data_IF_979726913990
#
_entry.id   IF_979726913990
#
_cell.length_a   1.000
_cell.length_b   1.000
_cell.length_c   1.000
_cell.angle_alpha   90.00
_cell.angle_beta   90.00
_cell.angle_gamma   90.00
#
_symmetry.space_group_name_H-M   'P 1'
#
loop_
_entity.id
_entity.type
_entity.pdbx_description
1 polymer ?
#
# COMPACT_ATOMS: atom_id res chain seq x y z
N UNK A 1 22.28 -23.70 28.99
CA UNK A 1 22.75 -22.54 27.73
C UNK A 1 23.43 -21.83 28.81
N UNK A 2 24.76 -21.37 28.17
CA UNK A 2 25.55 -20.44 29.02
C UNK A 2 26.14 -18.97 28.33
N UNK A 3 26.57 -18.34 28.83
CA UNK A 3 27.38 -16.87 27.83
C UNK A 3 27.96 -17.72 26.45
N UNK A 4 29.02 -18.28 26.94
CA UNK A 4 29.67 -18.89 25.80
C UNK A 4 28.83 -19.31 24.74
N UNK A 5 27.44 -20.20 25.00
CA UNK A 5 26.37 -20.86 23.83
C UNK A 5 25.85 -19.77 23.20
N UNK A 6 25.75 -18.74 23.89
CA UNK A 6 25.05 -17.82 23.63
C UNK A 6 26.10 -16.70 22.29
N UNK A 7 27.05 -16.50 22.63
CA UNK A 7 28.30 -15.92 22.22
C UNK A 7 28.37 -16.72 20.68
N UNK A 8 28.72 -17.82 20.71
CA UNK A 8 28.87 -18.96 19.41
C UNK A 8 27.41 -18.76 18.81
N UNK A 9 26.06 -18.94 19.12
CA UNK A 9 25.12 -18.29 18.49
C UNK A 9 24.54 -17.33 17.41
N UNK A 10 25.43 -16.25 18.48
CA UNK A 10 25.34 -14.85 17.56
C UNK A 10 26.55 -15.30 16.78
N UNK A 11 27.12 -15.50 16.99
CA UNK A 11 28.62 -15.53 15.97
C UNK A 11 28.42 -15.90 15.01
N UNK A 12 27.88 -17.37 14.67
CA UNK A 12 27.78 -17.89 13.74
C UNK A 12 26.56 -17.95 12.84
N UNK A 13 25.29 -17.05 13.45
CA UNK A 13 24.07 -17.01 12.83
C UNK A 13 24.31 -14.89 12.24
N UNK A 14 25.23 -14.16 12.52
CA UNK A 14 25.22 -12.65 12.16
C UNK A 14 27.03 -12.69 11.58
N UNK A 15 27.09 -11.42 10.65
CA UNK A 15 27.71 -11.00 10.40
C UNK A 15 28.77 -10.25 11.70
N UNK A 16 29.47 -9.89 11.94
CA UNK A 16 30.33 -9.50 12.65
C UNK A 16 29.78 -7.38 13.02
N UNK A 17 29.31 -7.51 11.83
CA UNK A 17 29.05 -5.91 12.34
C UNK A 17 27.52 -5.78 12.86
N UNK A 18 26.38 -7.09 11.96
CA UNK A 18 24.64 -6.86 12.44
C UNK A 18 25.11 -7.54 14.19
N UNK A 19 26.23 -8.16 14.88
CA UNK A 19 26.58 -8.98 16.12
C UNK A 19 26.61 -7.56 16.60
N UNK A 20 27.64 -7.04 16.49
CA UNK A 20 27.77 -5.18 17.28
C UNK A 20 26.19 -4.31 17.48
N UNK A 21 25.67 -4.35 15.99
CA UNK A 21 24.70 -3.53 16.31
C UNK A 21 23.81 -4.34 17.13
N UNK A 22 23.24 -5.62 17.11
CA UNK A 22 22.36 -6.38 18.32
C UNK A 22 23.01 -5.92 19.18
N UNK A 23 24.11 -6.07 20.13
CA UNK A 23 25.08 -5.89 21.32
C UNK A 23 24.36 -4.11 21.67
N UNK A 24 24.41 -3.42 21.11
CA UNK A 24 24.02 -2.14 21.15
C UNK A 24 23.16 -1.77 21.48
N UNK A 25 22.37 -2.08 20.52
CA UNK A 25 20.61 -2.27 20.97
C UNK A 25 20.03 -3.29 22.02
N UNK A 26 20.76 -4.34 22.38
CA UNK A 26 20.40 -4.91 24.03
C UNK A 26 20.72 -4.47 24.69
N UNK A 27 21.72 -3.55 24.81
CA UNK A 27 22.53 -2.62 25.85
C UNK A 27 21.47 -1.67 26.27
N UNK A 28 21.59 -0.76 25.24
CA UNK A 28 20.09 0.19 25.03
C UNK A 28 19.17 -0.36 25.30
N UNK A 29 18.39 -1.19 25.31
CA UNK A 29 17.34 -2.20 25.68
C UNK A 29 17.18 -2.42 27.56
N UNK A 30 18.25 -2.68 27.92
CA UNK A 30 18.58 -2.99 29.49
C UNK A 30 18.88 -1.65 30.01
N UNK A 31 19.22 -0.41 29.47
CA UNK A 31 19.33 0.83 30.59
C UNK A 31 17.84 1.74 30.06
N UNK A 32 16.89 1.06 29.09
CA UNK A 32 15.33 1.27 29.38
C UNK A 32 14.50 0.84 30.02
N UNK A 33 15.22 -0.34 30.19
CA UNK A 33 14.19 -1.39 31.59
C UNK A 33 15.09 -1.34 33.21
N UNK A 34 16.25 -0.55 33.39
CA UNK A 34 16.80 -0.18 34.35
C UNK A 34 16.08 1.58 34.88
N UNK A 35 15.72 2.22 33.74
CA UNK A 35 14.65 3.21 34.03
C UNK A 35 13.21 3.61 34.45
N UNK A 36 12.76 1.64 34.15
CA UNK A 36 11.22 1.26 34.67
C UNK A 36 11.52 0.67 36.15
N UNK A 37 12.78 -0.52 36.25
CA UNK A 37 12.92 -0.78 37.47
C UNK A 37 14.01 -0.89 37.49
N UNK A 38 14.98 0.23 38.52
CA UNK A 38 16.32 0.29 39.16
C UNK A 38 17.14 -0.68 39.89
N UNK A 39 16.17 -2.17 39.84
CA UNK A 39 16.52 -3.10 40.23
C UNK A 39 17.38 -3.99 39.29
N UNK A 40 17.35 -3.69 37.71
CA UNK A 40 18.00 -4.13 36.66
C UNK A 40 18.81 -3.63 36.22
N UNK A 41 20.28 -4.59 35.73
CA UNK A 41 21.48 -4.63 35.00
C UNK A 41 21.46 -3.13 33.93
N UNK A 42 22.75 -2.48 33.87
CA UNK A 42 22.26 -1.56 32.17
C UNK A 42 23.58 -1.79 31.49
N UNK A 43 23.27 -1.31 30.40
CA UNK A 43 25.10 -1.22 29.17
C UNK A 43 25.27 -3.49 29.49
N UNK A 44 26.93 -2.98 29.36
CA UNK A 44 27.94 -3.88 29.06
C UNK A 44 27.38 -5.09 30.64
N UNK A 45 27.13 -4.43 32.04
CA UNK A 45 26.54 -5.26 32.86
C UNK A 45 25.45 -6.41 32.42
N UNK A 46 24.72 -5.61 31.85
CA UNK A 46 23.74 -6.59 31.63
C UNK A 46 23.93 -7.51 30.23
N UNK A 47 24.20 -6.84 29.47
CA UNK A 47 25.01 -7.82 28.35
C UNK A 47 26.16 -7.19 28.07
N UNK A 48 27.00 -8.09 28.33
CA UNK A 48 28.44 -8.28 27.98
C UNK A 48 29.07 -8.86 26.89
N UNK A 49 29.73 -7.94 26.28
CA UNK A 49 30.46 -8.56 24.91
C UNK A 49 32.23 -8.93 25.24
N UNK A 50 32.03 -9.19 26.04
CA UNK A 50 33.60 -10.25 26.81
C UNK A 50 33.11 -11.18 27.93
N UNK A 51 33.41 -12.60 27.86
CA UNK A 51 33.19 -13.53 29.22
C UNK A 51 33.21 -13.12 30.17
N UNK A 52 31.69 -13.38 31.16
CA UNK A 52 31.84 -12.93 32.27
C UNK A 52 32.30 -13.83 33.01
N UNK A 53 32.64 -13.41 34.47
CA UNK A 53 32.49 -14.32 35.33
C UNK A 53 31.40 -15.07 36.16
N UNK A 54 30.71 -15.53 35.33
CA UNK A 54 28.96 -15.70 36.01
C UNK A 54 29.71 -17.24 36.13
N UNK A 55 29.10 -17.83 37.37
CA UNK A 55 28.59 -19.56 37.53
C UNK A 55 27.35 -19.78 37.61
N UNK A 56 27.03 -21.08 36.86
CA UNK A 56 25.40 -21.75 36.99
C UNK A 56 25.42 -22.90 37.99
N UNK A 57 26.00 -22.97 39.04
CA UNK A 57 25.70 -23.71 39.82
C UNK A 57 24.65 -22.98 40.79
N UNK A 58 23.98 -24.05 41.77
CA UNK A 58 22.40 -23.85 42.25
C UNK A 58 22.74 -22.52 43.28
N UNK A 59 21.83 -21.85 43.48
CA UNK A 59 22.44 -20.58 44.38
C UNK A 59 23.42 -19.21 44.01
N UNK A 60 23.59 -19.26 42.81
CA UNK A 60 24.37 -18.61 42.16
C UNK A 60 23.38 -17.91 40.77
N UNK A 61 24.06 -16.28 40.97
CA UNK A 61 23.24 -15.27 40.36
C UNK A 61 23.21 -15.36 38.96
N UNK A 62 24.22 -16.24 38.47
CA UNK A 62 24.65 -16.05 37.02
C UNK A 62 23.36 -16.86 35.97
N UNK A 63 22.51 -17.80 36.58
CA UNK A 63 21.64 -18.51 35.42
C UNK A 63 20.65 -16.98 35.41
N UNK A 64 19.65 -16.07 36.45
CA UNK A 64 19.42 -14.95 36.42
C UNK A 64 20.07 -13.62 35.34
N UNK A 65 21.17 -13.13 35.55
CA UNK A 65 22.08 -12.77 34.96
C UNK A 65 22.20 -12.79 33.02
N UNK A 66 21.94 -14.17 33.31
CA UNK A 66 22.36 -14.88 31.95
C UNK A 66 20.50 -14.56 31.13
N UNK A 67 19.52 -14.84 32.17
CA UNK A 67 17.95 -15.00 31.32
C UNK A 67 17.85 -13.28 31.27
N UNK A 68 18.28 -12.49 31.91
CA UNK A 68 18.14 -11.24 31.95
C UNK A 68 18.65 -11.06 30.48
N UNK A 69 20.14 -11.33 30.22
CA UNK A 69 21.13 -10.66 29.12
C UNK A 69 20.11 -11.66 27.84
N UNK A 70 19.52 -12.53 28.04
CA UNK A 70 18.63 -13.20 26.82
C UNK A 70 17.45 -12.15 26.38
N UNK A 71 16.59 -11.68 27.48
CA UNK A 71 15.58 -10.85 27.29
C UNK A 71 15.96 -9.82 26.51
N UNK A 72 16.85 -8.89 27.18
CA UNK A 72 17.77 -8.03 26.28
C UNK A 72 18.25 -8.22 24.62
N UNK A 73 18.94 -9.22 24.49
CA UNK A 73 19.35 -9.59 23.34
C UNK A 73 17.88 -9.65 22.17
N UNK A 74 16.96 -10.40 23.05
CA UNK A 74 15.34 -10.20 22.17
C UNK A 74 14.89 -8.96 21.91
N UNK A 75 14.58 -8.09 23.10
CA UNK A 75 14.80 -6.57 22.39
C UNK A 75 15.57 -6.20 21.57
N UNK A 76 17.14 -6.00 21.35
CA UNK A 76 17.84 -5.65 20.91
C UNK A 76 17.60 -6.15 19.31
N UNK A 77 17.42 -7.45 19.21
CA UNK A 77 17.41 -8.32 17.78
C UNK A 77 15.70 -7.58 17.15
N UNK A 78 14.57 -7.66 18.22
CA UNK A 78 13.56 -6.74 17.46
C UNK A 78 13.86 -5.41 17.40
N UNK A 79 14.96 -4.10 18.21
CA UNK A 79 14.95 -3.48 17.70
C UNK A 79 15.68 -3.17 16.08
N UNK A 80 16.97 -4.01 15.73
CA UNK A 80 17.35 -3.84 14.67
C UNK A 80 16.34 -4.50 13.59
N UNK A 81 15.28 -5.29 13.78
CA UNK A 81 15.08 -5.91 12.78
C UNK A 81 13.72 -4.56 12.30
N UNK A 82 13.26 -4.17 13.22
CA UNK A 82 12.44 -3.09 13.31
C UNK A 82 12.96 -1.70 12.57
N UNK A 83 13.91 -1.39 12.98
CA UNK A 83 15.14 -0.14 12.48
C UNK A 83 15.41 -0.49 10.80
N UNK A 84 15.52 -2.23 10.42
CA UNK A 84 15.57 -2.62 9.24
C UNK A 84 14.23 -2.68 8.30
N UNK A 85 13.29 -2.44 9.14
CA UNK A 85 11.60 -2.68 8.58
C UNK A 85 11.05 -0.98 8.67
N UNK A 86 11.36 -0.71 7.10
CA UNK A 86 10.38 0.61 6.90
C UNK A 86 9.42 0.51 6.55
N UNK A 87 8.00 0.12 7.26
CA UNK A 87 6.60 -0.03 6.97
C UNK A 87 6.22 1.19 6.36
N UNK A 88 6.88 2.67 6.81
CA UNK A 88 6.21 4.00 6.64
C UNK A 88 6.61 4.17 4.82
N UNK A 89 7.48 3.69 4.15
CA UNK A 89 7.69 3.65 2.72
C UNK A 89 6.34 2.45 2.29
N UNK A 90 6.33 1.39 3.11
CA UNK A 90 5.54 0.84 2.45
C UNK A 90 3.74 1.75 2.32
N UNK A 91 3.36 2.29 3.22
CA UNK A 91 2.22 3.30 3.80
C UNK A 91 2.09 3.88 3.17
N UNK A 92 3.34 4.72 2.72
CA UNK A 92 2.88 5.73 1.51
C UNK A 92 2.89 5.22 -0.16
N UNK A 93 2.85 4.15 -0.47
CA UNK A 93 2.42 3.12 -1.59
C UNK A 93 0.61 3.47 -1.76
N UNK A 94 0.19 3.92 -1.95
CA UNK A 94 -0.94 4.62 -2.94
C UNK A 94 -1.42 3.57 -4.05
N UNK A 95 -2.81 3.15 -4.48
CA UNK A 95 -3.29 2.68 -6.28
C UNK A 95 -3.61 4.10 -6.50
N UNK A 96 -3.01 4.05 -7.77
CA UNK A 96 -2.89 5.16 -8.54
C UNK A 96 -4.73 5.08 -9.48
N UNK A 97 -4.91 6.07 -9.86
CA UNK A 97 -6.75 6.35 -9.98
C UNK A 97 -6.59 5.73 -11.89
N UNK A 98 -5.46 5.28 -12.29
CA UNK A 98 -5.68 4.11 -13.75
C UNK A 98 -4.38 3.08 -13.51
N UNK A 99 -4.03 2.93 -12.20
CA UNK A 99 -3.38 1.50 -12.19
C UNK A 99 -3.89 0.65 -11.65
N UNK A 100 -3.48 -0.39 -12.38
CA UNK A 100 -4.40 -1.69 -12.19
C UNK A 100 -4.49 -2.66 -11.33
N UNK A 101 -5.33 -3.69 -10.48
CA UNK A 101 -5.20 -3.67 -9.37
C UNK A 101 -3.76 -4.92 -9.00
N UNK A 102 -3.90 -5.49 -10.04
CA UNK A 102 -2.61 -6.34 -9.94
C UNK A 102 -1.48 -5.55 -10.34
N UNK A 103 -1.60 -4.76 -10.92
CA UNK A 103 -0.09 -3.82 -10.85
C UNK A 103 0.37 -3.40 -9.68
N UNK A 104 -0.86 -2.85 -8.83
CA UNK A 104 -0.66 -2.29 -7.71
C UNK A 104 -0.21 -3.71 -6.60
N UNK A 105 -0.80 -4.66 -6.71
CA UNK A 105 -0.21 -5.75 -5.75
C UNK A 105 1.33 -6.13 -5.92
N UNK A 106 1.77 -6.04 -6.96
CA UNK A 106 3.30 -6.34 -7.53
C UNK A 106 3.69 -5.13 -6.97
N UNK A 107 3.49 -3.86 -7.15
CA UNK A 107 4.40 -3.11 -6.25
C UNK A 107 4.41 -3.04 -4.69
N UNK A 108 3.06 -3.52 -3.88
CA UNK A 108 3.17 -3.86 -2.82
C UNK A 108 4.07 -4.82 -2.17
N UNK A 109 3.64 -6.15 -3.19
CA UNK A 109 5.00 -7.24 -3.19
C UNK A 109 6.67 -6.57 -3.21
N UNK A 110 6.81 -6.00 -4.03
CA UNK A 110 8.23 -5.74 -4.49
C UNK A 110 8.66 -4.46 -3.36
N UNK A 111 7.82 -3.79 -2.99
CA UNK A 111 7.77 -2.97 -1.53
C UNK A 111 8.28 -3.27 -0.13
N UNK A 112 7.36 -4.41 -0.39
CA UNK A 112 7.77 -5.82 1.14
C UNK A 112 9.16 -5.64 1.28
N UNK A 113 9.06 -6.75 -0.17
CA UNK A 113 10.58 -7.30 -0.03
C UNK A 113 11.72 -6.36 -0.26
N UNK A 114 11.73 -4.85 -0.73
CA UNK A 114 12.66 -3.49 -0.72
C UNK A 114 12.98 -3.49 0.81
N UNK A 115 11.57 -2.97 1.41
CA UNK A 115 11.67 -2.22 2.68
C UNK A 115 11.44 -2.83 3.89
N UNK A 116 10.93 -4.17 4.00
CA UNK A 116 10.66 -4.82 5.21
C UNK A 116 11.51 -6.08 5.23
N UNK A 117 11.90 -6.65 3.88
CA UNK A 117 12.82 -8.03 3.77
C UNK A 117 11.51 -9.07 3.98
N UNK A 118 10.68 -9.05 3.79
CA UNK A 118 9.39 -10.29 4.49
C UNK A 118 9.35 -10.56 2.69
N UNK A 119 9.08 -12.15 2.78
CA UNK A 119 8.81 -12.92 1.62
C UNK A 119 7.02 -12.50 1.10
N UNK A 120 6.93 -11.44 0.24
CA UNK A 120 5.49 -11.67 -0.09
C UNK A 120 5.00 -13.29 -0.84
N UNK A 121 5.09 -14.14 -0.37
CA UNK A 121 4.77 -15.55 -0.32
C UNK A 121 4.24 -16.06 0.80
N UNK A 122 5.23 -15.96 2.00
CA UNK A 122 5.23 -16.14 3.22
C UNK A 122 3.48 -15.70 3.62
N UNK A 123 3.01 -17.08 5.16
CA UNK A 123 1.71 -16.37 5.76
C UNK A 123 1.77 -14.78 6.03
N UNK A 124 2.85 -14.35 7.21
CA UNK A 124 3.52 -13.23 7.17
C UNK A 124 3.28 -12.17 6.31
N UNK A 125 4.19 -12.55 5.08
CA UNK A 125 4.04 -11.46 3.92
C UNK A 125 2.52 -11.45 3.33
N UNK A 126 2.08 -12.33 3.22
CA UNK A 126 0.65 -12.32 2.57
C UNK A 126 -0.77 -11.47 3.66
N UNK A 127 -0.77 -11.52 4.51
CA UNK A 127 -1.09 -10.83 5.33
C UNK A 127 -1.17 -9.74 5.51
N UNK A 128 0.40 -9.28 5.28
CA UNK A 128 0.44 -7.65 5.46
C UNK A 128 0.17 -7.19 3.89
N UNK A 129 0.61 -7.66 2.59
CA UNK A 129 -0.07 -7.62 1.80
C UNK A 129 -1.47 -7.27 1.64
N UNK A 130 -2.21 -7.54 1.84
CA UNK A 130 -3.74 -8.10 1.51
C UNK A 130 -4.25 -6.75 2.66
N UNK A 131 -4.08 -6.54 4.05
CA UNK A 131 -4.26 -5.29 4.12
C UNK A 131 -3.90 -4.68 3.79
N UNK A 132 -2.72 -4.08 3.34
CA UNK A 132 -1.78 -3.02 2.77
C UNK A 132 -2.90 -2.82 1.49
N UNK A 133 -3.12 -4.00 0.80
CA UNK A 133 -3.66 -3.39 -0.99
C UNK A 133 -5.61 -3.13 -0.32
N UNK A 134 -6.11 -3.42 0.69
CA UNK A 134 -7.28 -3.13 1.30
C UNK A 134 -7.61 -1.47 1.18
N UNK A 135 -6.52 -1.17 2.23
CA UNK A 135 -6.24 -0.10 2.94
C UNK A 135 -5.98 1.51 2.07
N UNK A 136 -4.72 0.78 0.82
CA UNK A 136 -4.15 1.78 0.15
C UNK A 136 -4.92 1.66 -1.54
N UNK A 137 -5.63 0.89 -1.67
CA UNK A 137 -6.57 0.64 -2.82
C UNK A 137 -6.99 1.93 -3.42
N UNK A 138 -7.54 2.00 -4.27
CA UNK A 138 -7.84 3.60 -4.80
C UNK A 138 -9.72 3.23 -4.03
N UNK A 139 -9.85 4.87 -3.59
CA UNK A 139 -11.33 4.99 -3.01
C UNK A 139 -12.53 4.13 -3.09
N UNK A 140 -13.03 4.15 -4.54
CA UNK A 140 -14.07 3.20 -4.93
C UNK A 140 -13.92 1.76 -5.00
N UNK A 141 -12.64 1.32 -4.92
CA UNK A 141 -12.28 -0.51 -4.92
C UNK A 141 -11.96 -0.66 -3.50
N UNK A 142 -11.20 0.09 -2.68
CA UNK A 142 -11.14 0.22 -1.15
C UNK A 142 -12.87 0.20 -0.51
N UNK A 143 -13.49 0.63 -1.13
CA UNK A 143 -14.49 0.41 0.11
C UNK A 143 -15.49 -0.20 -0.26
N UNK A 144 -15.12 -1.09 -1.68
CA UNK A 144 -15.85 -2.47 -1.98
C UNK A 144 -14.99 -3.93 -1.35
N UNK A 145 -13.60 -3.87 -1.10
CA UNK A 145 -12.84 -4.53 -0.54
C UNK A 145 -13.25 -4.51 1.32
N UNK A 146 -13.09 -3.10 1.83
CA UNK A 146 -13.85 -3.28 3.14
C UNK A 146 -14.96 -3.80 3.57
N UNK A 147 -15.86 -4.00 2.45
CA UNK A 147 -17.10 -4.89 2.92
C UNK A 147 -17.09 -6.12 3.01
N UNK A 148 -15.71 -6.90 2.08
CA UNK A 148 -15.28 -8.17 1.83
C UNK A 148 -14.73 -8.63 3.30
N UNK A 149 -13.82 -7.48 3.83
CA UNK A 149 -13.34 -7.80 4.97
C UNK A 149 -14.07 -7.98 5.95
N UNK A 150 -14.69 -7.38 6.06
CA UNK A 150 -15.94 -7.86 7.24
C UNK A 150 -16.54 -9.29 6.94
N UNK A 151 -16.36 -9.83 6.26
CA UNK A 151 -16.94 -11.49 6.00
C UNK A 151 -15.93 -12.23 6.85
N UNK A 152 -16.07 -13.73 5.82
CA UNK A 152 -15.34 -14.74 6.12
C UNK A 152 -13.97 -14.28 5.71
N UNK A 153 -12.54 -14.84 6.11
CA UNK A 153 -11.41 -14.11 5.41
C UNK A 153 -10.74 -14.34 4.29
N UNK A 154 -11.32 -13.15 3.51
CA UNK A 154 -10.70 -13.19 2.03
C UNK A 154 -9.50 -13.74 1.36
N UNK A 155 -9.43 -14.55 0.77
CA UNK A 155 -8.75 -14.50 0.19
C UNK A 155 -7.81 -13.50 -0.96
N UNK A 156 -6.23 -13.81 -1.28
CA UNK A 156 -5.62 -12.61 -1.79
C UNK A 156 -6.35 -12.27 -3.45
N UNK A 157 -6.38 -13.86 -3.90
CA UNK A 157 -7.45 -14.08 -5.06
C UNK A 157 -8.79 -13.18 -5.06
N UNK A 158 -9.63 -13.43 -4.19
CA UNK A 158 -10.63 -12.70 -3.74
C UNK A 158 -10.38 -11.66 -3.72
N UNK A 159 -9.53 -10.93 -2.97
CA UNK A 159 -9.67 -9.41 -3.15
C UNK A 159 -9.30 -9.00 -4.26
N UNK A 160 -8.40 -9.39 -5.08
CA UNK A 160 -7.73 -9.08 -6.41
C UNK A 160 -9.29 -9.53 -7.78
N UNK A 161 -10.25 -9.88 -7.31
CA UNK A 161 -10.69 -10.34 -8.27
C UNK A 161 -11.66 -9.46 -7.88
N UNK A 162 -12.56 -8.89 -6.75
CA UNK A 162 -13.30 -7.69 -6.60
C UNK A 162 -12.88 -6.20 -7.04
N UNK A 163 -11.30 -5.93 -6.46
CA UNK A 163 -10.96 -4.68 -7.17
C UNK A 163 -11.02 -5.05 -8.78
N UNK A 164 -10.80 -5.72 -9.55
CA UNK A 164 -10.59 -5.68 -11.33
C UNK A 164 -12.03 -5.53 -11.36
N UNK A 165 -12.87 -6.75 -11.02
CA UNK A 165 -14.68 -5.85 -11.18
C UNK A 165 -15.01 -4.58 -10.90
N UNK A 166 -14.35 -3.68 -10.19
CA UNK A 166 -14.49 -2.50 -9.81
C UNK A 166 -13.77 -1.46 -10.88
N UNK A 167 -12.60 -1.90 -10.70
CA UNK A 167 -11.83 -1.15 -11.70
C UNK A 167 -12.46 -1.88 -13.62
N UNK A 168 -12.49 -2.41 -13.69
CA UNK A 168 -12.77 -2.51 -15.06
C UNK A 168 -14.22 -2.21 -15.41
N UNK A 169 -15.24 -2.03 -14.47
CA UNK A 169 -16.55 -1.04 -14.75
C UNK A 169 -16.24 0.36 -14.70
N UNK A 170 -15.49 1.28 -14.03
CA UNK A 170 -15.14 2.65 -14.17
C UNK A 170 -14.14 2.49 -15.22
N UNK A 171 -13.31 1.99 -15.97
CA UNK A 171 -13.29 1.73 -16.86
C UNK A 171 -13.95 1.79 -18.12
N UNK A 172 -14.88 1.54 -18.24
CA UNK A 172 -16.06 1.15 -19.33
C UNK A 172 -17.07 2.41 -19.19
N UNK A 173 -17.11 2.90 -17.79
CA UNK A 173 -18.11 4.20 -17.74
C UNK A 173 -17.41 5.26 -18.31
N UNK A 174 -16.03 5.42 -17.71
CA UNK A 174 -14.93 6.38 -18.31
C UNK A 174 -15.50 6.43 -20.00
N UNK A 175 -15.18 4.87 -20.82
CA UNK A 175 -15.54 5.40 -22.28
C UNK A 175 -16.36 5.75 -22.41
N UNK A 176 -18.10 5.19 -21.95
CA UNK A 176 -18.52 5.89 -22.41
C UNK A 176 -18.76 6.99 -22.16
N UNK A 177 -18.39 7.60 -21.08
CA UNK A 177 -18.77 9.11 -21.16
C UNK A 177 -17.67 10.14 -21.88
N UNK A 178 -16.34 9.24 -22.62
CA UNK A 178 -15.76 10.26 -23.13
C UNK A 178 -16.54 10.15 -24.98
N UNK A 179 -17.19 8.98 -25.09
CA UNK A 179 -18.07 8.97 -26.47
C UNK A 179 -19.23 9.97 -26.13
N UNK A 180 -19.76 10.15 -25.07
CA UNK A 180 -20.94 10.66 -24.82
C UNK A 180 -20.54 11.83 -25.21
N UNK A 181 -19.37 12.59 -24.79
CA UNK A 181 -18.63 14.29 -24.67
C UNK A 181 -18.20 14.26 -26.20
N UNK A 182 -18.13 13.09 -27.06
CA UNK A 182 -17.19 13.47 -28.44
C UNK A 182 -18.92 13.72 -29.17
N UNK A 183 -19.51 12.77 -29.09
CA UNK A 183 -21.38 13.20 -29.43
C UNK A 183 -21.69 14.44 -29.16
N UNK A 184 -21.79 14.66 -28.27
CA UNK A 184 -22.21 16.15 -27.95
C UNK A 184 -21.88 17.24 -28.36
N UNK A 185 -20.06 17.52 -28.75
CA UNK A 185 -19.38 18.49 -29.24
C UNK A 185 -19.86 18.23 -30.77
N UNK A 186 -19.53 17.20 -31.48
CA UNK A 186 -20.10 17.27 -32.79
C UNK A 186 -21.25 17.61 -33.07
N UNK A 187 -22.21 17.14 -32.08
CA UNK A 187 -24.17 17.80 -31.95
C UNK A 187 -23.75 19.74 -31.92
N UNK A 188 -23.49 20.10 -31.04
CA UNK A 188 -22.95 21.15 -30.97
C UNK A 188 -22.48 21.75 -31.93
N UNK A 189 -21.35 21.45 -32.69
CA UNK A 189 -20.62 22.03 -34.18
C UNK A 189 -21.85 21.90 -35.63
N UNK A 190 -22.52 20.98 -35.61
CA UNK A 190 -23.47 21.11 -36.37
C UNK A 190 -24.43 21.50 -36.34
N UNK A 191 -25.14 22.02 -35.21
CA UNK A 191 -26.03 23.23 -34.91
C UNK A 191 -25.16 24.80 -34.91
N UNK A 192 -24.02 24.96 -34.95
CA UNK A 192 -23.74 25.90 -35.07
C UNK A 192 -23.28 26.22 -36.35
N UNK A 193 -22.67 25.50 -37.30
CA UNK A 193 -22.80 25.55 -38.93
C UNK A 193 -24.30 25.79 -39.46
N UNK A 194 -25.40 25.37 -38.78
CA UNK A 194 -27.00 25.41 -39.33
C UNK A 194 -27.35 26.72 -39.28
N UNK A 195 -26.79 27.55 -37.93
CA UNK A 195 -26.84 29.05 -37.63
C UNK A 195 -26.71 30.00 -38.63
N UNK A 196 -25.90 30.02 -39.45
CA UNK A 196 -25.59 31.04 -40.65
C UNK A 196 -26.40 31.06 -41.50
N UNK A 197 -27.74 31.72 -41.18
CA UNK A 197 -29.25 31.67 -42.14
C UNK A 197 -28.66 33.70 -42.28
N UNK A 198 -28.24 33.78 -43.57
CA UNK A 198 -27.92 34.91 -44.11
C UNK A 198 -29.47 35.38 -44.55
N UNK A 199 -29.67 36.31 -43.90
CA UNK A 199 -31.39 37.23 -44.26
C UNK A 199 -31.36 38.26 -45.11
N UNK A 200 -31.92 37.91 -45.78
CA UNK A 200 -32.01 38.90 -47.17
C UNK A 200 -33.13 39.57 -46.82
N UNK A 201 -33.34 40.77 -46.93
CA UNK A 201 -34.63 41.59 -46.09
C UNK A 201 -35.23 41.78 -48.15
N UNK A 202 -36.34 41.53 -47.74
CA UNK A 202 -37.47 42.12 -49.01
C UNK A 202 -38.33 42.94 -48.49
N UNK A 203 -38.72 43.78 -48.90
CA UNK A 203 -39.64 44.57 -48.80
C UNK A 203 -40.91 44.17 -49.12
N UNK A 204 -42.39 44.36 -47.91
CA UNK A 204 -43.57 43.76 -48.53
C UNK A 204 -44.47 44.92 -48.93
N UNK A 205 -45.26 44.17 -49.86
CA UNK A 205 -46.56 44.66 -50.53
C UNK A 205 -47.82 43.87 -51.10
N UNK A 206 -48.40 43.89 -50.34
CA UNK A 206 -50.08 43.58 -50.19
C UNK A 206 -50.43 41.88 -49.98
N UNK A 207 -50.88 41.19 -49.11
CA UNK A 207 -52.28 40.97 -48.87
C UNK A 207 -51.83 39.47 -49.45
N UNK A 208 -51.83 38.97 -47.71
CA UNK A 208 -52.40 37.22 -47.67
C UNK A 208 -51.55 36.61 -46.45
N UNK A 209 -52.13 35.99 -45.60
CA UNK A 209 -51.73 35.25 -44.32
C UNK A 209 -50.73 33.84 -45.19
N UNK A 210 -49.48 34.00 -45.42
CA UNK A 210 -48.89 33.02 -45.74
C UNK A 210 -48.50 32.09 -44.15
N UNK A 211 -49.02 31.10 -43.64
CA UNK A 211 -48.31 30.12 -42.86
C UNK A 211 -47.79 29.68 -43.45
N UNK A 212 -46.39 30.34 -43.06
CA UNK A 212 -44.74 29.44 -43.33
C UNK A 212 -44.81 27.96 -42.40
N UNK A 213 -44.30 26.85 -43.14
CA UNK A 213 -44.20 25.62 -43.06
C UNK A 213 -42.74 25.77 -42.97
N UNK A 214 -42.10 25.84 -41.80
CA UNK A 214 -40.86 25.34 -41.71
C UNK A 214 -40.66 23.97 -42.66
N UNK A 215 -39.60 23.74 -43.75
CA UNK A 215 -39.66 22.64 -44.49
C UNK A 215 -38.33 22.37 -43.99
N UNK A 216 -37.30 21.78 -42.87
CA UNK A 216 -35.80 20.80 -42.94
C UNK A 216 -36.03 20.37 -43.75
N UNK A 217 -35.56 20.16 -45.02
CA UNK A 217 -35.07 19.26 -45.84
C UNK A 217 -33.77 18.25 -45.34
N UNK A 218 -34.19 17.06 -45.46
CA UNK A 218 -33.02 16.11 -45.15
C UNK A 218 -31.97 16.04 -46.38
N UNK A 219 -30.96 16.56 -46.55
CA UNK A 219 -30.28 16.36 -47.42
C UNK A 219 -30.05 15.05 -47.68
N UNK A 220 -30.03 14.44 -49.40
CA UNK A 220 -30.03 13.65 -50.38
C UNK A 220 -29.30 12.74 -50.13
N UNK A 221 -29.63 11.30 -49.79
CA UNK A 221 -28.44 10.35 -50.96
C UNK A 221 -28.53 10.83 -52.39
N UNK A 222 -27.00 10.92 -52.43
CA UNK A 222 -26.36 10.33 -54.35
C UNK A 222 -25.46 9.40 -54.22
N UNK A 223 -26.10 8.35 -54.38
CA UNK A 223 -24.92 7.31 -54.83
C UNK A 223 -24.05 8.00 -56.34
N UNK A 224 -23.35 7.77 -56.63
CA UNK A 224 -22.11 7.19 -57.59
C UNK A 224 -21.09 6.24 -57.54
#
# INVERSE_FOLDING_TARGET
>A
MTWRDIYTILSTTLSPEERQRVWRAAQAAADDFHARDPTKLVGIQAVPDTQPDWTYQDGDPGRDLRDYMIVCLGEGLKRISQKTVNFDKIREITQGPQENPAQFLSKLANALQKYAKIDPTSQAGTIVINTHFISQSAPDIRRKLKRVEEGPQATQTELLNVAFKVFSHREEQAKQQKVANYQMLAAAQQVSRCGDVSVRAHRPGDGGLVVRRVICSPHGHHSQ
#
